data_IF_325364479727
#
_entry.id   IF_325364479727
#
_cell.length_a   1.000
_cell.length_b   1.000
_cell.length_c   1.000
_cell.angle_alpha   90.00
_cell.angle_beta   90.00
_cell.angle_gamma   90.00
#
_symmetry.space_group_name_H-M   'P 1'
#
loop_
_entity.id
_entity.type
_entity.pdbx_description
1 polymer ?
#
# COMPACT_ATOMS: atom_id res chain seq x y z
N UNK A 1 7.03 -16.77 -3.06
CA UNK A 1 6.16 -16.18 -2.92
C UNK A 1 6.75 -14.87 -1.98
N UNK A 2 7.51 -13.74 -2.89
CA UNK A 2 8.36 -12.59 -2.28
C UNK A 2 7.64 -11.56 -2.86
N UNK A 3 6.82 -11.64 -4.07
CA UNK A 3 5.32 -10.43 -4.79
C UNK A 3 4.75 -9.62 -3.38
N UNK A 4 3.64 -10.91 -3.31
CA UNK A 4 2.93 -10.26 -2.32
C UNK A 4 3.50 -9.91 -1.28
N UNK A 5 4.53 -10.14 -0.49
CA UNK A 5 4.82 -9.51 0.79
C UNK A 5 5.86 -7.85 0.32
N UNK A 6 6.27 -7.15 -0.85
CA UNK A 6 6.48 -6.57 -1.55
C UNK A 6 5.00 -5.45 -1.73
N UNK A 7 4.06 -6.22 -2.37
CA UNK A 7 2.80 -5.13 -2.43
C UNK A 7 1.89 -5.23 -1.23
N UNK A 8 2.37 -5.72 0.08
CA UNK A 8 1.46 -5.54 0.74
C UNK A 8 2.51 -4.21 1.82
N UNK A 9 3.80 -4.54 1.64
CA UNK A 9 4.29 -3.15 2.63
C UNK A 9 4.19 -1.83 2.01
N UNK A 10 3.90 -1.77 0.78
CA UNK A 10 3.62 -0.32 0.04
C UNK A 10 2.23 -0.31 -0.11
N UNK A 11 1.07 -0.77 0.01
CA UNK A 11 -0.59 -0.75 0.86
C UNK A 11 -0.27 0.39 2.37
N UNK A 12 0.57 -0.40 2.94
CA UNK A 12 0.67 0.05 4.32
C UNK A 12 1.56 0.86 4.91
N UNK A 13 2.43 1.01 3.93
CA UNK A 13 3.21 2.44 3.92
C UNK A 13 3.29 3.51 4.80
N UNK A 14 2.08 4.19 3.82
CA UNK A 14 1.50 5.40 4.74
C UNK A 14 0.73 5.34 5.75
N UNK A 15 0.35 4.10 5.91
CA UNK A 15 -0.67 3.82 7.36
C UNK A 15 0.14 3.76 8.09
N UNK A 16 1.28 3.01 7.82
CA UNK A 16 2.26 2.28 9.19
C UNK A 16 3.21 3.76 9.39
N UNK A 17 3.15 4.37 8.98
CA UNK A 17 4.05 6.16 9.14
C UNK A 17 2.68 6.87 10.01
N UNK A 18 1.70 6.87 10.00
CA UNK A 18 0.65 7.57 10.56
C UNK A 18 -0.21 7.05 11.83
N UNK A 19 -0.07 5.93 11.82
CA UNK A 19 -0.85 5.04 12.61
C UNK A 19 -0.65 5.49 13.84
N UNK A 20 0.74 5.74 14.44
CA UNK A 20 0.77 6.52 16.01
C UNK A 20 -0.10 7.29 16.41
N UNK A 21 -0.28 8.58 15.24
CA UNK A 21 -1.27 9.97 15.56
C UNK A 21 -2.32 9.56 15.56
N UNK A 22 -3.13 7.97 14.67
CA UNK A 22 -4.18 7.26 14.21
C UNK A 22 -4.41 6.60 15.69
N UNK A 23 -4.14 6.54 16.76
CA UNK A 23 -4.37 5.62 18.06
C UNK A 23 -5.72 5.46 18.60
N UNK A 24 -6.43 4.43 18.26
CA UNK A 24 -7.76 4.08 18.45
C UNK A 24 -8.80 4.66 17.56
N UNK A 25 -8.52 4.46 16.35
CA UNK A 25 -9.32 4.92 14.83
C UNK A 25 -9.10 3.31 14.42
N UNK A 26 -10.37 3.05 14.00
CA UNK A 26 -11.02 1.89 13.04
C UNK A 26 -10.32 1.86 11.94
N UNK A 27 -9.01 1.84 10.68
CA UNK A 27 -9.03 1.67 9.31
C UNK A 27 -9.59 0.43 8.76
N UNK A 28 -10.40 0.60 7.74
CA UNK A 28 -10.94 -0.52 6.94
C UNK A 28 -10.01 -0.58 5.41
N UNK A 29 -9.56 -1.65 5.32
CA UNK A 29 -8.71 -1.62 4.08
C UNK A 29 -9.96 -2.31 2.94
N UNK A 30 -10.27 -1.84 2.17
CA UNK A 30 -11.07 -2.59 1.07
C UNK A 30 -10.61 -2.20 -0.36
N UNK A 31 -11.04 -2.83 -1.61
CA UNK A 31 -10.79 -2.60 -2.80
C UNK A 31 -10.63 -1.09 -3.15
N UNK A 32 -11.44 -0.09 -2.52
CA UNK A 32 -10.75 1.18 -2.90
C UNK A 32 -9.53 1.58 -2.35
N UNK A 33 -9.53 1.26 -0.90
CA UNK A 33 -8.00 1.44 -0.54
C UNK A 33 -6.95 1.16 -1.11
N UNK A 34 -6.79 0.08 -1.29
CA UNK A 34 -5.87 -1.21 -2.21
C UNK A 34 -5.62 -0.53 -3.60
N UNK A 35 -6.84 -0.12 -4.30
CA UNK A 35 -6.85 0.61 -5.44
C UNK A 35 -6.12 1.87 -5.34
N UNK A 36 -6.39 2.56 -4.01
CA UNK A 36 -5.91 3.91 -3.91
C UNK A 36 -4.38 4.08 -3.75
N UNK A 37 -3.85 3.13 -2.92
CA UNK A 37 -2.41 3.37 -2.71
C UNK A 37 -1.61 2.17 -3.60
N UNK A 38 -2.13 1.38 -4.52
CA UNK A 38 -1.39 0.48 -5.64
C UNK A 38 -1.40 1.35 -7.47
N UNK A 39 -2.51 2.17 -7.31
CA UNK A 39 -2.87 3.11 -8.43
C UNK A 39 -1.95 3.86 -8.69
N UNK A 40 -1.05 4.95 -7.63
CA UNK A 40 -0.24 4.97 -7.78
C UNK A 40 1.03 4.80 -8.17
N UNK A 41 1.17 3.30 -7.99
CA UNK A 41 2.43 2.72 -8.24
C UNK A 41 2.45 1.87 -9.61
N UNK A 42 1.25 1.80 -10.38
CA UNK A 42 0.68 1.23 -11.60
C UNK A 42 0.55 2.13 -12.13
N UNK A 43 0.59 3.62 -12.70
CA UNK A 43 0.96 4.80 -13.53
C UNK A 43 2.37 4.71 -13.70
N UNK A 44 3.26 4.80 -11.95
CA UNK A 44 4.37 4.53 -13.12
C UNK A 44 5.12 2.93 -13.49
N UNK A 45 4.52 3.00 -14.87
CA UNK A 45 4.66 1.78 -15.54
C UNK A 45 6.29 0.92 -15.94
N UNK A 46 7.45 1.57 -15.28
CA UNK A 46 8.64 0.94 -15.51
C UNK A 46 8.70 0.33 -13.99
N UNK A 47 8.37 0.85 -12.80
CA UNK A 47 8.22 0.62 -11.25
C UNK A 47 8.08 -0.78 -10.46
N UNK A 48 6.69 -0.88 -11.83
CA UNK A 48 5.92 -2.22 -11.33
C UNK A 48 6.62 -3.34 -12.32
N UNK A 49 8.03 -3.40 -12.72
CA UNK A 49 8.42 -4.44 -13.52
C UNK A 49 9.68 -5.07 -13.12
N UNK A 50 10.48 -3.70 -11.81
CA UNK A 50 11.64 -3.58 -11.32
C UNK A 50 11.19 -4.32 -10.02
N UNK A 51 10.17 -3.77 -8.95
CA UNK A 51 9.89 -3.95 -7.62
C UNK A 51 8.75 -4.96 -7.31
N UNK A 52 8.04 -5.64 -8.08
CA UNK A 52 7.28 -6.82 -8.10
C UNK A 52 7.81 -7.99 -8.19
#
# INVERSE_FOLDING_TARGET
ARRLYTVMERVFEELSFTAPDRSGEAVTVDAAFVEANLGALTRSADVSRYVL
#
